data_IF_580159766039
#
_entry.id   IF_580159766039
#
_cell.length_a   1.000
_cell.length_b   1.000
_cell.length_c   1.000
_cell.angle_alpha   90.00
_cell.angle_beta   90.00
_cell.angle_gamma   90.00
#
_symmetry.space_group_name_H-M   'P 1'
#
loop_
_entity.id
_entity.type
_entity.pdbx_description
1 polymer ?
#
# COMPACT_ATOMS: atom_id res chain seq x y z
N UNK A 1 -11.65 4.35 -6.83
CA UNK A 1 -13.04 4.55 -6.09
C UNK A 1 -13.70 3.12 -5.48
N UNK A 2 -14.13 2.75 -6.73
CA UNK A 2 -15.04 1.47 -5.67
C UNK A 2 -14.43 0.38 -5.28
N UNK A 3 -13.52 -0.19 -5.80
CA UNK A 3 -12.59 -1.00 -4.79
C UNK A 3 -12.30 -0.26 -3.41
N UNK A 4 -11.44 0.68 -3.20
CA UNK A 4 -11.67 1.39 -1.62
C UNK A 4 -12.68 1.42 -1.03
N UNK A 5 -13.96 1.53 -1.74
CA UNK A 5 -15.62 1.02 -0.89
C UNK A 5 -15.47 -0.53 -0.81
N UNK A 6 -14.93 -1.22 -1.71
CA UNK A 6 -15.29 -2.84 -1.12
C UNK A 6 -14.17 -2.95 -0.25
N UNK A 7 -12.44 -2.46 0.14
CA UNK A 7 -11.98 -2.05 0.98
C UNK A 7 -12.45 -1.82 2.63
N UNK A 8 -13.29 -1.25 2.23
CA UNK A 8 -13.78 -0.47 3.43
C UNK A 8 -14.56 -1.16 4.14
N UNK A 9 -15.78 -1.99 3.25
CA UNK A 9 -16.80 -2.61 3.87
C UNK A 9 -15.59 -4.64 4.16
N UNK A 10 -15.39 -5.02 3.41
CA UNK A 10 -14.03 -5.64 3.80
C UNK A 10 -13.24 -5.58 4.93
N UNK A 11 -12.96 -4.37 5.42
CA UNK A 11 -12.09 -4.36 6.46
C UNK A 11 -13.19 -4.10 7.60
N UNK A 12 -14.49 -3.90 7.30
CA UNK A 12 -15.50 -3.86 8.90
C UNK A 12 -15.53 -5.02 8.96
N UNK A 13 -15.70 -6.33 7.67
CA UNK A 13 -16.22 -7.83 7.97
C UNK A 13 -15.14 -8.31 8.55
N UNK A 14 -13.62 -8.37 7.79
CA UNK A 14 -12.56 -8.30 8.54
C UNK A 14 -12.53 -8.35 10.07
N UNK A 15 -12.93 -7.24 10.49
CA UNK A 15 -12.54 -6.28 11.94
C UNK A 15 -13.36 -8.06 13.00
N UNK A 16 -14.49 -7.88 12.77
CA UNK A 16 -15.60 -8.59 13.59
C UNK A 16 -14.95 -9.69 13.56
N UNK A 17 -14.65 -10.62 12.13
CA UNK A 17 -14.24 -12.16 11.65
C UNK A 17 -13.19 -12.38 12.62
N UNK A 18 -11.93 -11.45 12.63
CA UNK A 18 -10.77 -11.38 13.58
C UNK A 18 -11.12 -11.17 14.98
N UNK A 19 -12.23 -10.25 15.41
CA UNK A 19 -12.16 -10.30 16.81
C UNK A 19 -13.42 -11.40 17.16
N UNK A 20 -13.82 -12.27 16.51
CA UNK A 20 -14.66 -13.84 16.67
C UNK A 20 -13.30 -14.79 16.77
N UNK A 21 -12.78 -14.95 15.79
CA UNK A 21 -12.11 -16.35 15.17
C UNK A 21 -10.87 -16.46 15.55
N UNK A 22 -10.41 -15.15 15.55
CA UNK A 22 -8.44 -14.48 15.65
C UNK A 22 -7.95 -15.59 14.13
N UNK A 23 -9.01 -15.29 13.26
CA UNK A 23 -7.94 -15.57 11.61
C UNK A 23 -8.93 -14.79 10.37
N UNK A 24 -7.95 -14.92 9.87
CA UNK A 24 -8.41 -13.67 8.83
C UNK A 24 -9.00 -14.39 8.00
N UNK A 25 -10.29 -13.22 7.25
CA UNK A 25 -11.30 -14.34 6.14
C UNK A 25 -9.93 -14.69 5.10
N UNK A 26 -10.02 -15.65 4.47
CA UNK A 26 -8.89 -15.86 3.18
C UNK A 26 -9.49 -15.11 1.90
N UNK A 27 -10.54 -15.15 1.64
CA UNK A 27 -11.46 -14.23 0.32
C UNK A 27 -11.21 -13.02 0.55
N UNK A 28 -11.14 -12.05 1.76
CA UNK A 28 -11.24 -10.53 2.31
C UNK A 28 -9.51 -10.25 2.28
N UNK A 29 -8.87 -11.42 2.30
CA UNK A 29 -7.14 -11.07 2.40
C UNK A 29 -6.97 -10.70 1.08
N UNK A 30 -7.48 -12.21 0.12
CA UNK A 30 -7.10 -11.50 -1.76
C UNK A 30 -7.76 -10.74 -2.07
N UNK A 31 -8.70 -10.05 -1.54
CA UNK A 31 -9.26 -9.36 -2.28
C UNK A 31 -8.48 -7.79 -1.90
N UNK A 32 -8.16 -7.52 -0.67
CA UNK A 32 -7.34 -6.22 -0.05
C UNK A 32 -5.99 -6.36 -0.68
N UNK A 33 -5.70 -7.63 -0.71
CA UNK A 33 -4.12 -8.06 -1.12
C UNK A 33 -4.16 -7.42 -3.12
N UNK A 34 -4.93 -8.09 -3.51
CA UNK A 34 -5.18 -7.59 -4.91
C UNK A 34 -5.56 -6.38 -5.10
N UNK A 35 -6.06 -5.86 -4.17
CA UNK A 35 -6.51 -4.36 -4.82
C UNK A 35 -5.33 -3.44 -4.13
N UNK A 36 -4.41 -3.35 -3.50
CA UNK A 36 -3.31 -3.37 -3.01
C UNK A 36 -2.22 -3.48 -3.85
N UNK A 37 -2.28 -4.46 -4.81
CA UNK A 37 -1.37 -4.85 -6.10
C UNK A 37 -1.63 -3.77 -7.28
N UNK A 38 -3.07 -3.86 -7.47
CA UNK A 38 -3.65 -3.15 -8.72
C UNK A 38 -3.51 -1.37 -8.55
N UNK A 39 -3.59 -1.01 -6.92
CA UNK A 39 -3.25 0.36 -6.62
C UNK A 39 -1.76 0.58 -7.38
N UNK A 40 -0.97 -0.26 -6.67
CA UNK A 40 0.67 -0.15 -6.69
C UNK A 40 1.07 -0.19 -7.94
N UNK A 41 1.07 -1.08 -8.65
CA UNK A 41 1.16 -1.12 -10.06
C UNK A 41 0.30 0.34 -11.22
N UNK A 42 -0.68 0.65 -10.46
CA UNK A 42 -1.27 1.99 -11.22
C UNK A 42 -0.70 3.35 -10.53
N UNK A 43 -0.14 3.21 -9.06
CA UNK A 43 0.60 4.32 -9.18
C UNK A 43 2.08 4.32 -9.33
N UNK A 44 3.06 3.77 -9.80
CA UNK A 44 4.04 3.39 -10.29
C UNK A 44 4.01 3.70 -11.60
N UNK A 45 2.99 3.02 -12.58
CA UNK A 45 2.92 3.92 -13.87
C UNK A 45 2.26 5.19 -13.96
N UNK A 46 1.65 5.77 -12.86
CA UNK A 46 1.05 7.09 -12.99
C UNK A 46 2.10 8.16 -12.38
N UNK A 47 3.34 7.91 -11.70
CA UNK A 47 4.48 8.06 -11.46
C UNK A 47 6.03 8.00 -12.13
N UNK A 48 5.22 7.37 -13.44
CA UNK A 48 6.68 7.14 -14.65
C UNK A 48 7.77 6.27 -14.08
N UNK A 49 7.51 5.36 -13.54
CA UNK A 49 8.71 4.64 -12.56
C UNK A 49 8.72 3.07 -13.43
N UNK A 50 7.74 3.17 -14.46
CA UNK A 50 7.07 2.10 -15.11
C UNK A 50 6.67 2.48 -16.66
N UNK A 51 7.01 1.64 -17.65
CA UNK A 51 6.43 2.18 -19.03
C UNK A 51 4.98 1.20 -19.23
N UNK A 52 5.11 0.11 -18.32
CA UNK A 52 4.54 -1.22 -18.46
C UNK A 52 2.64 -0.83 -18.15
N UNK A 53 2.07 -0.43 -18.78
CA UNK A 53 0.20 -0.68 -18.50
C UNK A 53 -0.11 -1.34 -17.48
N UNK A 54 -0.54 -1.01 -16.33
CA UNK A 54 -1.58 -1.95 -15.67
C UNK A 54 -2.33 -2.64 -15.85
N UNK A 55 -2.65 -3.75 -15.59
CA UNK A 55 -3.72 -4.44 -16.53
C UNK A 55 -4.89 -4.07 -15.08
N UNK A 56 -5.88 -4.25 -15.43
CA UNK A 56 -6.96 -4.09 -13.78
C UNK A 56 -7.59 -5.51 -13.49
N UNK A 57 -6.60 -5.76 -13.11
CA UNK A 57 -6.29 -7.10 -12.65
C UNK A 57 -5.94 -7.55 -10.90
N UNK A 58 -6.49 -7.81 -10.27
CA UNK A 58 -6.40 -8.24 -8.81
C UNK A 58 -5.55 -9.33 -8.63
N UNK A 59 -5.59 -10.20 -9.28
CA UNK A 59 -4.48 -11.30 -9.40
C UNK A 59 -3.20 -11.28 -9.63
N UNK A 60 -1.97 -12.29 -9.69
CA UNK A 60 -0.66 -12.09 -9.66
C UNK A 60 -0.34 -11.79 -11.07
N UNK A 61 0.72 -11.09 -11.51
CA UNK A 61 1.53 -11.11 -12.34
C UNK A 61 2.27 -11.09 -12.71
N UNK A 62 3.05 -12.65 -12.69
CA UNK A 62 4.14 -12.89 -12.41
C UNK A 62 5.20 -11.99 -13.35
N UNK A 63 4.46 -11.57 -14.29
CA UNK A 63 5.70 -10.32 -15.84
C UNK A 63 5.75 -9.22 -15.25
N UNK A 64 4.81 -8.14 -14.34
CA UNK A 64 4.88 -6.94 -14.75
C UNK A 64 6.05 -7.18 -13.39
N UNK A 65 6.42 -5.29 -13.48
CA UNK A 65 7.61 -4.88 -12.79
C UNK A 65 7.34 -5.22 -11.67
N UNK A 66 6.60 -4.39 -11.06
CA UNK A 66 6.22 -4.13 -9.86
C UNK A 66 5.37 -5.41 -9.11
N UNK A 67 5.61 -5.82 -7.94
CA UNK A 67 5.24 -7.20 -7.16
C UNK A 67 4.72 -6.52 -5.87
N UNK A 68 4.61 -7.52 -5.49
CA UNK A 68 3.73 -7.22 -3.45
C UNK A 68 3.74 -8.55 -3.13
N UNK A 69 3.97 -9.42 -2.37
CA UNK A 69 3.60 -10.36 -1.52
C UNK A 69 3.70 -10.22 0.04
N UNK A 70 2.34 -10.30 0.03
CA UNK A 70 2.18 -10.33 1.70
C UNK A 70 1.78 -11.55 2.43
N UNK A 71 2.76 -11.34 3.25
CA UNK A 71 2.58 -12.90 4.11
C UNK A 71 1.61 -12.83 4.86
N UNK A 72 1.00 -14.04 4.49
CA UNK A 72 -0.41 -13.97 6.01
C UNK A 72 0.00 -14.97 6.91
N UNK A 73 -0.63 -14.07 8.00
CA UNK A 73 -0.57 -14.27 9.24
C UNK A 73 -1.68 -15.93 9.66
N UNK A 74 -1.19 -16.87 10.08
CA UNK A 74 -1.77 -18.04 10.91
C UNK A 74 -2.51 -17.67 11.92
N UNK A 75 -2.60 -16.87 12.82
CA UNK A 75 -3.31 -16.61 14.03
C UNK A 75 -3.04 -14.75 13.94
N UNK A 76 -4.06 -14.15 14.91
CA UNK A 76 -4.50 -12.60 15.00
C UNK A 76 -5.01 -12.69 16.19
N UNK A 77 -4.04 -12.03 17.01
CA UNK A 77 -4.49 -11.36 18.13
C UNK A 77 -6.22 -10.90 18.27
N UNK A 78 -7.14 -11.39 18.79
CA UNK A 78 -8.40 -11.07 18.88
C UNK A 78 -8.34 -9.26 19.09
N UNK A 79 -7.84 -8.91 20.35
CA UNK A 79 -7.23 -7.73 20.42
C UNK A 79 -6.75 -6.68 19.84
N UNK A 80 -6.03 -7.18 18.63
CA UNK A 80 -5.24 -5.84 17.54
C UNK A 80 -6.69 -4.84 16.52
N UNK A 81 -7.93 -5.79 16.22
CA UNK A 81 -8.48 -5.26 15.31
C UNK A 81 -9.28 -3.92 16.31
N UNK A 82 -9.21 -4.26 17.72
CA UNK A 82 -9.87 -3.15 18.62
C UNK A 82 -8.65 -1.52 18.63
N UNK A 83 -7.89 -2.00 18.91
CA UNK A 83 -6.32 -1.01 18.69
C UNK A 83 -5.52 -0.47 17.87
N UNK A 84 -5.60 -1.58 16.95
CA UNK A 84 -4.51 -1.10 15.70
C UNK A 84 -5.08 0.19 14.75
N UNK A 85 -6.48 0.35 14.28
CA UNK A 85 -7.36 0.68 13.63
C UNK A 85 -7.15 2.91 14.18
N UNK A 86 -6.94 2.53 15.31
CA UNK A 86 -7.06 3.56 16.30
C UNK A 86 -5.35 4.35 15.99
N UNK A 87 -4.23 3.42 16.79
CA UNK A 87 -2.54 3.97 16.79
C UNK A 87 -2.18 4.06 15.18
N UNK A 88 -2.70 3.85 14.49
CA UNK A 88 -2.54 4.29 13.05
C UNK A 88 -3.21 5.26 12.26
N UNK A 89 -4.33 6.19 13.01
CA UNK A 89 -4.51 7.45 12.56
C UNK A 89 -3.44 8.60 12.45
N UNK A 90 -2.78 8.81 13.67
CA UNK A 90 -1.62 9.50 13.41
C UNK A 90 -0.53 9.01 12.66
N UNK A 91 0.13 8.09 12.24
CA UNK A 91 0.76 7.43 11.27
C UNK A 91 0.18 7.83 9.56
N UNK A 92 -0.78 7.51 9.63
CA UNK A 92 -2.06 8.38 8.48
C UNK A 92 -1.92 9.82 8.30
N UNK A 93 -1.95 10.73 8.98
CA UNK A 93 -2.19 12.07 9.14
C UNK A 93 -0.93 12.28 8.54
N UNK A 94 0.61 11.70 9.01
CA UNK A 94 1.53 12.12 8.74
C UNK A 94 2.07 11.98 7.36
N UNK A 95 1.73 10.23 7.14
CA UNK A 95 2.38 9.94 5.62
C UNK A 95 1.12 10.37 4.88
N UNK A 96 -0.20 11.43 4.86
CA UNK A 96 -0.86 12.18 3.40
C UNK A 96 -0.23 13.14 3.49
N UNK A 97 0.03 13.56 4.10
CA UNK A 97 0.90 15.32 4.29
C UNK A 97 2.09 14.96 3.62
N UNK A 98 3.19 13.99 4.00
CA UNK A 98 4.54 13.43 3.09
C UNK A 98 4.06 13.31 1.58
N UNK A 99 2.69 12.34 1.54
CA UNK A 99 2.68 12.10 0.13
C UNK A 99 1.91 12.42 -0.68
N UNK A 100 1.41 14.03 -0.37
CA UNK A 100 0.77 15.14 -1.08
C UNK A 100 2.18 15.74 -1.60
N UNK A 101 2.80 16.60 -0.55
CA UNK A 101 4.14 16.72 -1.07
C UNK A 101 5.34 16.41 -1.77
N UNK A 102 5.24 15.03 -1.63
CA UNK A 102 6.15 14.19 -2.49
C UNK A 102 5.66 14.00 -3.77
N UNK A 103 4.48 13.43 -3.92
CA UNK A 103 3.52 13.53 -5.32
C UNK A 103 3.75 14.81 -6.42
N UNK A 104 3.65 15.90 -5.67
CA UNK A 104 3.67 17.14 -6.75
C UNK A 104 5.50 17.69 -6.54
N UNK A 105 6.02 17.10 -5.93
CA UNK A 105 7.60 17.11 -6.41
C UNK A 105 7.89 16.06 -7.18
N UNK A 106 8.04 14.47 -6.86
CA UNK A 106 7.93 13.61 -8.14
C UNK A 106 7.31 14.51 -9.42
N UNK A 107 6.23 14.56 -10.01
CA UNK A 107 5.82 14.75 -11.03
C UNK A 107 6.61 16.14 -11.67
N UNK A 108 6.75 16.98 -11.12
CA UNK A 108 7.34 18.13 -11.74
C UNK A 108 8.71 18.03 -11.99
N UNK A 109 9.62 17.43 -11.43
CA UNK A 109 11.11 17.32 -11.22
C UNK A 109 11.34 16.26 -12.36
N UNK A 110 10.62 15.33 -12.09
CA UNK A 110 10.43 13.84 -12.98
C UNK A 110 10.06 14.30 -14.80
N UNK A 111 9.23 15.28 -15.02
CA UNK A 111 8.81 15.43 -16.01
C UNK A 111 10.04 16.31 -16.50
N UNK A 112 10.71 17.64 -16.17
CA UNK A 112 11.72 18.16 -16.89
C UNK A 112 13.06 17.09 -16.81
N UNK A 113 13.26 16.08 -16.07
CA UNK A 113 14.37 15.90 -15.89
C UNK A 113 14.41 14.51 -16.88
N UNK A 114 13.19 13.94 -17.10
CA UNK A 114 12.82 13.58 -17.98
C UNK A 114 13.27 13.61 -19.63
N UNK A 115 12.50 14.83 -19.86
CA UNK A 115 12.84 15.75 -21.29
C UNK A 115 14.18 16.39 -21.43
N UNK A 116 15.00 16.39 -20.73
CA UNK A 116 15.73 17.07 -20.62
C UNK A 116 17.43 16.09 -20.57
N UNK A 117 16.83 14.81 -19.97
CA UNK A 117 17.83 13.63 -19.97
C UNK A 117 17.69 12.20 -20.73
N UNK A 118 15.85 12.11 -20.68
CA UNK A 118 15.54 11.04 -21.43
C UNK A 118 15.53 9.84 -20.22
N UNK A 119 15.47 10.22 -19.26
CA UNK A 119 15.87 9.32 -17.90
C UNK A 119 15.20 9.36 -16.81
N UNK A 120 14.28 8.79 -15.71
CA UNK A 120 13.96 8.93 -14.69
C UNK A 120 15.27 8.69 -13.93
N UNK A 121 15.03 10.22 -12.93
CA UNK A 121 15.99 10.20 -11.77
C UNK A 121 15.93 9.12 -10.60
N UNK A 122 16.96 8.69 -10.65
CA UNK A 122 17.49 7.19 -9.67
C UNK A 122 16.91 7.64 -8.30
N UNK A 123 17.91 9.07 -7.66
CA UNK A 123 16.95 9.39 -6.40
C UNK A 123 15.72 9.34 -5.82
N UNK A 124 15.05 10.20 -7.15
CA UNK A 124 13.40 10.04 -6.65
C UNK A 124 12.37 8.72 -6.74
N UNK A 125 13.42 7.68 -7.80
CA UNK A 125 12.98 6.30 -7.91
C UNK A 125 12.68 5.53 -6.22
N UNK A 126 14.20 5.58 -5.99
CA UNK A 126 14.54 4.92 -4.53
C UNK A 126 13.52 5.73 -3.52
N UNK A 127 13.24 7.00 -3.16
CA UNK A 127 12.56 7.71 -2.55
C UNK A 127 11.03 7.33 -2.70
N UNK A 128 10.94 6.77 -3.64
CA UNK A 128 9.53 6.39 -3.92
C UNK A 128 9.21 5.27 -3.44
N UNK A 129 10.00 4.25 -4.03
CA UNK A 129 9.71 2.88 -3.12
C UNK A 129 9.85 2.90 -1.73
N UNK A 130 11.09 3.51 -1.33
CA UNK A 130 11.02 3.82 0.53
C UNK A 130 9.47 3.90 0.99
N UNK A 131 9.27 5.25 0.13
CA UNK A 131 7.59 5.73 0.70
C UNK A 131 6.76 4.96 0.46
N UNK A 132 6.59 4.46 -0.75
CA UNK A 132 5.25 3.40 -1.38
C UNK A 132 5.99 2.01 -0.45
N UNK A 133 6.70 1.35 0.13
CA UNK A 133 7.15 0.16 0.94
C UNK A 133 6.18 0.97 2.62
N UNK A 134 6.87 2.04 2.70
CA UNK A 134 5.97 2.62 4.13
C UNK A 134 4.84 2.70 4.59
N UNK A 135 4.20 2.97 3.35
CA UNK A 135 2.27 3.00 3.57
C UNK A 135 2.24 1.49 3.24
N UNK A 136 2.70 0.47 2.57
CA UNK A 136 2.26 -0.83 2.75
C UNK A 136 2.33 -1.44 4.44
N UNK A 137 3.31 -1.00 4.51
CA UNK A 137 3.66 -1.30 6.44
C UNK A 137 2.64 -1.15 7.32
N UNK A 138 2.27 0.42 6.87
CA UNK A 138 0.68 1.07 7.45
C UNK A 138 0.00 0.07 7.08
N UNK A 139 -0.77 -0.11 6.03
CA UNK A 139 -2.33 -0.92 5.51
C UNK A 139 -1.35 -2.15 6.33
N UNK A 140 -0.29 -2.84 6.74
CA UNK A 140 -0.39 -4.40 6.75
C UNK A 140 -0.53 -4.12 8.59
N UNK A 141 -0.40 -3.12 8.88
CA UNK A 141 -0.67 -3.03 10.37
C UNK A 141 -2.71 -2.73 10.74
N UNK A 142 -2.56 -2.08 9.78
CA UNK A 142 -4.50 -1.38 9.55
C UNK A 142 -5.01 -2.42 9.75
N UNK A 143 -4.97 -3.38 8.95
CA UNK A 143 -5.49 -4.84 8.65
C UNK A 143 -4.95 -5.86 9.73
N UNK A 144 -4.15 -5.39 10.69
CA UNK A 144 -3.88 -6.19 11.42
C UNK A 144 -3.39 -7.76 10.84
N UNK A 145 -2.17 -7.38 10.25
CA UNK A 145 -1.68 -8.38 9.19
C UNK A 145 -0.42 -8.13 10.25
N UNK A 146 0.29 -7.38 10.43
CA UNK A 146 1.70 -7.29 11.04
C UNK A 146 0.93 -6.71 12.30
N UNK A 147 1.57 -7.14 13.39
CA UNK A 147 2.14 -6.56 15.08
C UNK A 147 2.58 -5.48 15.36
N UNK A 148 4.03 -5.50 14.23
CA UNK A 148 4.91 -4.41 14.41
C UNK A 148 4.32 -3.01 14.41
N UNK A 149 4.28 -2.00 14.73
CA UNK A 149 3.90 -0.72 14.67
C UNK A 149 4.83 -0.26 13.69
N UNK A 150 4.27 0.40 12.36
CA UNK A 150 5.28 0.70 11.42
C UNK A 150 6.17 1.88 11.54
N UNK A 151 7.27 1.94 11.54
CA UNK A 151 8.26 3.28 12.27
C UNK A 151 8.14 4.68 11.48
N UNK A 152 8.47 5.74 11.60
CA UNK A 152 8.20 6.67 11.66
C UNK A 152 9.81 7.19 10.97
N UNK A 153 10.97 6.09 11.01
CA UNK A 153 11.90 6.47 10.12
C UNK A 153 11.79 5.65 8.93
N UNK A 154 12.02 6.46 7.84
CA UNK A 154 12.47 6.16 6.17
C UNK A 154 13.77 5.63 6.37
N UNK A 155 13.98 3.84 6.95
CA UNK A 155 15.15 3.61 6.42
C UNK A 155 14.45 2.10 6.04
#
# INVERSE_FOLDING_TARGET
IFLYIGVFFAGIAAFFAVLITGKFPPGILTFVEGTVRWTYRTAAYAMLMTDTYPPFSLDEEPNHPVRLMIAQPDKIARWRPLVHWLLVIPYYVIAYILQLIWVYLVVIISFFAIVITGKYPQVLFDFSLVQHRWNIRAGAYFFFVTEKYPPFVYA
#
